data_IF_049527463227
#
_entry.id   IF_049527463227
#
_cell.length_a   1.000
_cell.length_b   1.000
_cell.length_c   1.000
_cell.angle_alpha   90.00
_cell.angle_beta   90.00
_cell.angle_gamma   90.00
#
_symmetry.space_group_name_H-M   'P 1'
#
loop_
_entity.id
_entity.type
_entity.pdbx_description
1 polymer ?
#
# COMPACT_ATOMS: atom_id res chain seq x y z
N UNK A 1 4.06 45.89 -11.89
CA UNK A 1 3.67 45.55 -10.47
C UNK A 1 3.69 46.88 -9.57
N UNK A 2 2.95 47.45 -8.67
CA UNK A 2 3.00 48.96 -8.48
C UNK A 2 4.43 48.66 -7.08
N UNK A 3 6.00 49.28 -7.42
CA UNK A 3 6.69 49.27 -6.26
C UNK A 3 6.50 49.79 -4.60
N UNK A 4 5.39 50.24 -4.39
CA UNK A 4 4.63 50.70 -3.24
C UNK A 4 3.97 49.14 -2.64
N UNK A 5 3.69 48.62 -3.65
CA UNK A 5 2.24 47.67 -3.54
C UNK A 5 3.00 46.56 -3.31
N UNK A 6 4.31 45.89 -3.66
CA UNK A 6 5.15 44.82 -3.35
C UNK A 6 5.86 45.24 -1.69
N UNK A 7 5.79 46.45 -1.53
CA UNK A 7 6.59 47.00 -0.05
C UNK A 7 5.79 46.92 1.04
N UNK A 8 4.44 47.36 0.37
CA UNK A 8 3.10 47.13 1.52
C UNK A 8 2.98 45.26 1.67
N UNK A 9 2.78 44.52 0.30
CA UNK A 9 2.78 42.97 0.93
C UNK A 9 4.35 42.85 1.91
N UNK A 10 5.44 42.61 1.59
CA UNK A 10 6.81 42.73 2.37
C UNK A 10 6.18 42.87 3.85
N UNK A 11 6.13 44.14 4.06
CA UNK A 11 5.40 44.89 5.56
C UNK A 11 4.56 43.56 6.76
N UNK A 12 3.26 43.17 5.07
CA UNK A 12 2.77 42.72 5.77
C UNK A 12 2.84 40.89 6.30
N UNK A 13 3.96 40.55 5.46
CA UNK A 13 4.72 39.06 5.40
C UNK A 13 5.38 39.32 6.94
N UNK A 14 6.20 40.10 6.83
CA UNK A 14 7.34 40.44 7.94
C UNK A 14 6.01 40.37 9.08
N UNK A 15 4.97 40.88 9.30
CA UNK A 15 4.79 41.23 10.76
C UNK A 15 3.68 39.69 10.99
N UNK A 16 3.15 39.35 9.96
CA UNK A 16 2.88 37.48 10.04
C UNK A 16 3.60 36.58 10.78
N UNK A 17 4.71 36.31 9.24
CA UNK A 17 5.76 35.11 9.59
C UNK A 17 6.69 35.65 10.35
N UNK A 18 7.27 36.53 10.70
CA UNK A 18 8.72 37.04 11.67
C UNK A 18 8.25 37.53 12.87
N UNK A 19 7.15 38.41 13.11
CA UNK A 19 6.45 39.05 14.14
C UNK A 19 5.08 38.28 14.85
N UNK A 20 4.71 37.09 14.41
CA UNK A 20 3.67 36.52 14.44
C UNK A 20 2.29 37.18 15.03
N UNK A 21 2.28 38.03 14.44
CA UNK A 21 1.09 39.45 14.53
C UNK A 21 -0.02 38.20 14.12
N UNK A 22 -1.24 38.75 14.99
CA UNK A 22 -2.55 37.90 14.18
C UNK A 22 -3.17 39.07 12.74
N UNK A 23 -3.88 38.16 12.37
CA UNK A 23 -4.36 39.23 11.10
C UNK A 23 -5.07 41.01 11.56
N UNK A 24 -5.47 40.73 12.63
CA UNK A 24 -5.88 41.27 13.77
C UNK A 24 -5.18 42.80 14.04
N UNK A 25 -4.35 42.34 14.54
CA UNK A 25 -3.12 42.93 14.91
C UNK A 25 -2.52 43.82 13.76
N UNK A 26 -2.14 43.27 12.53
CA UNK A 26 -1.39 43.94 11.78
C UNK A 26 -2.79 45.01 11.15
N UNK A 27 -4.05 44.69 10.85
CA UNK A 27 -4.90 45.27 10.50
C UNK A 27 -4.52 46.42 10.94
N UNK A 28 -4.89 46.61 12.49
CA UNK A 28 -5.04 47.92 13.32
C UNK A 28 -3.55 48.31 13.34
N UNK A 29 -2.34 47.96 12.85
CA UNK A 29 -0.85 48.63 12.98
C UNK A 29 -0.62 49.36 11.75
N UNK A 30 -1.49 48.82 10.52
CA UNK A 30 -1.22 49.10 9.02
C UNK A 30 -2.73 50.21 8.74
N UNK A 31 -3.32 50.38 9.37
CA UNK A 31 -4.46 51.07 8.93
C UNK A 31 -5.26 50.67 8.14
N UNK A 32 -5.61 49.12 7.60
CA UNK A 32 -6.56 48.79 6.63
C UNK A 32 -7.14 47.59 7.08
N UNK A 33 -8.18 47.37 6.07
CA UNK A 33 -9.24 46.33 6.59
C UNK A 33 -8.76 44.82 6.79
N UNK A 34 -9.05 44.43 8.00
CA UNK A 34 -8.59 43.22 8.37
C UNK A 34 -8.98 41.57 7.12
N UNK A 35 -9.98 42.28 6.66
CA UNK A 35 -10.38 41.06 5.43
C UNK A 35 -9.65 41.07 3.98
N UNK A 36 -8.90 41.94 4.17
CA UNK A 36 -7.40 42.37 3.21
C UNK A 36 -6.73 41.60 3.25
N UNK A 37 -6.08 41.48 4.82
CA UNK A 37 -4.56 40.63 4.87
C UNK A 37 -4.40 39.29 4.73
N UNK A 38 -5.85 38.47 4.48
CA UNK A 38 -5.31 37.21 4.12
C UNK A 38 -4.85 37.18 2.67
N UNK A 39 -5.99 37.96 1.50
CA UNK A 39 -5.48 37.98 0.36
C UNK A 39 -4.38 38.59 0.10
N UNK A 40 -3.46 39.72 1.02
CA UNK A 40 -2.73 40.08 0.51
C UNK A 40 -1.51 38.96 0.96
N UNK A 41 -1.38 38.42 2.03
CA UNK A 41 -0.62 37.49 2.25
C UNK A 41 -0.71 36.25 1.14
N UNK A 42 -1.83 35.95 0.54
CA UNK A 42 -1.68 35.17 -0.64
C UNK A 42 -1.35 35.43 -1.50
N UNK A 43 -1.61 36.80 -2.52
CA UNK A 43 -0.53 37.87 -3.08
C UNK A 43 0.86 38.01 -2.86
N UNK A 44 0.96 37.98 -1.71
CA UNK A 44 2.40 38.07 -1.29
C UNK A 44 3.40 36.27 -1.20
N UNK A 45 3.11 35.63 -1.55
CA UNK A 45 3.27 34.29 -1.68
C UNK A 45 3.14 34.05 -3.20
N UNK A 46 2.42 34.47 -4.60
CA UNK A 46 2.18 34.42 -5.38
C UNK A 46 2.82 34.94 -6.09
N UNK A 47 3.18 36.26 -5.65
CA UNK A 47 4.07 37.15 -6.36
C UNK A 47 5.53 36.96 -5.82
N UNK A 48 5.59 35.92 -5.28
CA UNK A 48 7.43 35.03 -5.03
C UNK A 48 7.90 36.32 -4.00
N UNK A 49 7.40 37.40 -3.03
CA UNK A 49 7.46 37.68 -2.09
C UNK A 49 8.23 37.27 -1.03
N UNK A 50 7.34 36.18 -1.11
CA UNK A 50 7.06 35.50 0.40
C UNK A 50 7.42 33.88 -0.64
N UNK A 51 8.39 33.02 0.41
CA UNK A 51 8.77 32.13 -0.12
C UNK A 51 8.81 30.99 1.18
N UNK A 52 8.30 30.11 1.73
CA UNK A 52 8.25 29.52 3.04
C UNK A 52 8.81 27.82 2.45
N UNK A 53 10.41 27.53 3.32
CA UNK A 53 10.71 26.34 3.00
C UNK A 53 10.59 25.38 4.17
N UNK A 54 10.29 24.31 3.68
CA UNK A 54 10.38 23.54 5.23
C UNK A 54 11.35 22.57 5.11
N UNK A 55 12.33 22.92 6.23
CA UNK A 55 13.73 21.93 6.06
C UNK A 55 13.27 20.36 6.58
N UNK A 56 14.09 19.13 5.73
CA UNK A 56 13.63 18.35 5.62
C UNK A 56 12.62 17.52 5.23
N UNK A 57 12.11 18.43 4.44
CA UNK A 57 10.63 18.29 3.92
C UNK A 57 10.72 18.23 2.00
N UNK A 58 11.00 16.61 1.51
CA UNK A 58 10.47 16.51 -0.03
C UNK A 58 9.21 17.10 -0.69
N UNK A 59 8.94 18.19 -1.05
CA UNK A 59 7.81 18.63 -1.11
C UNK A 59 7.41 17.92 -2.06
N UNK A 60 8.14 17.43 -3.16
CA UNK A 60 8.31 16.64 -4.74
C UNK A 60 7.44 15.49 -4.59
N UNK A 61 7.97 14.75 -3.39
CA UNK A 61 7.38 13.87 -2.60
C UNK A 61 6.16 13.53 -2.36
N UNK A 62 6.02 14.31 -1.20
CA UNK A 62 4.71 14.73 -1.06
C UNK A 62 3.28 15.09 -1.96
N UNK A 63 3.90 15.93 -2.83
CA UNK A 63 3.28 15.84 -3.89
C UNK A 63 2.54 14.92 -4.80
N UNK A 64 3.69 13.98 -4.89
CA UNK A 64 3.81 12.91 -5.41
C UNK A 64 3.13 11.90 -5.18
N UNK A 65 3.06 11.64 -3.81
CA UNK A 65 1.90 10.86 -2.86
C UNK A 65 0.42 10.71 -3.23
N UNK A 66 0.09 12.43 -2.83
CA UNK A 66 -0.74 12.99 -2.89
C UNK A 66 -1.55 12.92 -4.35
N UNK A 67 -0.85 13.05 -5.44
CA UNK A 67 -1.69 12.83 -7.09
C UNK A 67 -1.72 11.50 -7.09
N UNK A 68 -1.04 10.45 -7.05
CA UNK A 68 -1.28 9.03 -6.99
C UNK A 68 -2.16 8.36 -5.93
N UNK A 69 -2.21 9.08 -4.77
CA UNK A 69 -3.58 8.90 -3.70
C UNK A 69 -4.93 9.07 -4.45
N UNK A 70 -5.04 10.36 -5.36
CA UNK A 70 -6.17 11.04 -5.54
C UNK A 70 -6.40 10.09 -6.92
N UNK A 71 -5.41 9.92 -7.64
CA UNK A 71 -5.65 9.32 -9.04
C UNK A 71 -6.10 7.76 -9.01
N UNK A 72 -5.79 7.16 -7.76
CA UNK A 72 -6.24 5.61 -7.66
C UNK A 72 -6.85 5.41 -6.71
N UNK A 73 -7.45 6.20 -5.86
CA UNK A 73 -8.70 6.43 -4.43
C UNK A 73 -7.96 5.81 -3.52
N UNK A 74 -6.51 5.78 -2.98
CA UNK A 74 -6.19 5.15 -2.09
C UNK A 74 -5.88 6.17 -0.72
N UNK A 75 -6.71 5.65 0.11
CA UNK A 75 -6.60 6.23 1.34
C UNK A 75 -4.73 6.79 2.10
N UNK A 76 -4.08 5.40 1.79
CA UNK A 76 -2.26 5.84 2.42
C UNK A 76 -1.75 5.50 1.52
N UNK A 77 -0.71 6.05 1.25
CA UNK A 77 0.72 5.89 -0.19
C UNK A 77 1.75 6.72 0.71
N UNK A 78 2.96 5.38 1.07
CA UNK A 78 4.14 6.11 1.33
C UNK A 78 5.47 5.03 0.29
N UNK A 79 5.67 6.59 -0.17
CA UNK A 79 7.17 6.32 -1.32
C UNK A 79 8.36 6.30 -0.95
N UNK A 80 9.18 5.17 -0.70
CA UNK A 80 10.56 4.72 -0.50
C UNK A 80 11.12 5.53 -1.11
N UNK A 81 12.26 6.89 -1.50
CA UNK A 81 13.33 7.35 -2.18
C UNK A 81 14.26 6.08 -2.22
N UNK A 82 14.57 6.13 -4.04
CA UNK A 82 15.78 5.14 -4.54
C UNK A 82 16.79 6.10 -3.88
N UNK A 83 18.46 5.44 -3.67
CA UNK A 83 19.19 5.92 -3.49
C UNK A 83 20.19 5.45 -4.75
N UNK A 84 21.13 6.01 -4.56
CA UNK A 84 22.17 5.66 -6.18
C UNK A 84 22.86 4.58 -5.67
N UNK A 85 23.32 4.30 -4.29
CA UNK A 85 23.98 2.79 -3.98
C UNK A 85 22.92 2.11 -3.58
N UNK A 86 21.49 2.08 -3.87
CA UNK A 86 20.42 0.73 -3.74
C UNK A 86 20.72 -0.30 -4.19
N UNK A 87 21.55 -1.17 -3.54
CA UNK A 87 20.91 -2.94 -3.88
C UNK A 87 19.77 -3.19 -3.65
N UNK A 88 19.43 -4.50 -4.45
CA UNK A 88 18.04 -5.05 -3.80
C UNK A 88 17.56 -5.03 -2.30
N UNK A 89 18.51 -5.46 -1.52
CA UNK A 89 18.41 -5.62 -0.09
C UNK A 89 18.55 -4.66 0.63
N UNK A 90 19.35 -3.38 0.73
CA UNK A 90 19.35 -2.05 0.96
C UNK A 90 18.24 -1.72 1.23
N UNK A 91 17.51 -1.40 -0.30
CA UNK A 91 16.11 -0.83 -0.59
C UNK A 91 14.85 -1.58 0.13
N UNK A 92 14.76 -2.92 0.11
CA UNK A 92 13.60 -4.20 0.71
C UNK A 92 13.97 -3.81 2.23
N UNK A 93 15.01 -3.56 2.97
CA UNK A 93 14.90 -3.13 4.67
C UNK A 93 14.78 -2.26 4.86
N UNK A 94 14.57 -1.06 3.73
CA UNK A 94 14.01 0.30 4.14
C UNK A 94 12.76 0.35 3.65
N UNK A 95 12.17 -0.21 3.15
CA UNK A 95 10.46 -0.40 3.04
C UNK A 95 9.94 -1.15 3.64
N UNK A 96 10.81 -2.23 3.86
CA UNK A 96 10.14 -2.89 5.41
C UNK A 96 9.94 -2.23 6.55
N UNK A 97 11.12 -1.46 6.87
CA UNK A 97 10.98 -0.42 7.79
C UNK A 97 9.82 0.16 8.26
N UNK A 98 9.58 1.23 6.97
CA UNK A 98 8.72 1.96 7.16
C UNK A 98 7.44 1.20 6.84
N UNK A 99 6.96 -0.11 6.33
CA UNK A 99 5.71 -0.73 6.45
C UNK A 99 5.44 -1.05 7.67
N UNK A 100 6.32 -1.71 8.49
CA UNK A 100 6.25 -1.89 9.91
C UNK A 100 5.49 -0.65 10.49
N UNK A 101 6.84 0.00 9.93
CA UNK A 101 6.03 1.46 11.24
C UNK A 101 4.48 1.31 10.81
N UNK A 102 4.29 2.01 9.86
CA UNK A 102 2.90 1.89 8.98
C UNK A 102 2.10 0.88 9.92
N UNK A 103 2.15 -0.79 9.74
CA UNK A 103 1.65 -1.62 10.28
C UNK A 103 1.26 -1.58 11.98
N UNK A 104 2.63 -1.17 12.10
CA UNK A 104 1.98 -1.31 13.89
C UNK A 104 1.33 -0.26 14.37
N UNK A 105 1.48 1.19 13.66
CA UNK A 105 0.67 2.48 13.62
C UNK A 105 -1.09 2.16 13.47
N UNK A 106 -1.46 1.25 12.50
CA UNK A 106 -2.70 1.23 12.19
C UNK A 106 -3.31 0.12 13.09
N UNK A 107 -2.58 -1.03 13.82
CA UNK A 107 -3.05 -1.93 14.66
C UNK A 107 -3.69 -1.31 16.05
N UNK A 108 -4.67 -1.64 16.28
CA UNK A 108 -5.23 -1.14 17.71
C UNK A 108 -6.02 -2.45 18.36
N UNK A 109 -6.74 -2.05 19.47
CA UNK A 109 -7.46 -2.98 20.29
C UNK A 109 -8.64 -3.65 19.77
N UNK A 110 -8.95 -4.84 19.64
CA UNK A 110 -10.19 -5.95 19.06
C UNK A 110 -9.94 -5.78 17.65
N UNK A 111 -8.84 -5.45 16.74
CA UNK A 111 -8.66 -5.58 15.64
C UNK A 111 -8.32 -7.13 15.16
N UNK A 112 -9.13 -7.57 13.95
CA UNK A 112 -8.93 -8.90 12.89
C UNK A 112 -8.20 -8.31 12.10
N UNK A 113 -6.79 -9.02 11.93
CA UNK A 113 -5.96 -8.54 10.91
C UNK A 113 -5.31 -10.26 9.63
N UNK A 114 -5.77 -10.08 9.03
CA UNK A 114 -5.43 -10.82 8.02
C UNK A 114 -3.99 -10.40 6.89
N UNK A 115 -3.08 -11.90 7.08
CA UNK A 115 -2.11 -12.01 6.35
C UNK A 115 -1.83 -12.44 5.28
N UNK A 116 -1.29 -12.33 3.96
CA UNK A 116 -0.25 -13.01 3.21
C UNK A 116 0.31 -13.39 3.58
N UNK A 117 1.51 -14.24 2.59
CA UNK A 117 2.69 -14.50 2.75
C UNK A 117 4.18 -13.90 1.44
N UNK A 118 4.80 -14.73 1.94
CA UNK A 118 6.09 -14.43 0.99
C UNK A 118 7.22 -12.70 1.64
N UNK A 119 8.30 -12.66 1.31
CA UNK A 119 9.35 -12.34 1.31
C UNK A 119 9.23 -10.92 2.28
N UNK A 120 8.50 -10.21 1.18
CA UNK A 120 8.27 -8.68 1.60
C UNK A 120 7.40 -8.73 3.29
N UNK A 121 6.80 -9.64 3.20
CA UNK A 121 6.10 -9.03 4.77
C UNK A 121 6.50 -10.09 5.91
N UNK A 122 7.53 -11.34 5.27
CA UNK A 122 8.49 -11.37 6.19
C UNK A 122 9.45 -10.33 6.51
N UNK A 123 10.00 -9.99 6.23
CA UNK A 123 11.02 -8.97 6.39
C UNK A 123 10.53 -7.94 7.05
N UNK A 124 9.09 -7.38 7.05
CA UNK A 124 8.23 -6.06 8.12
C UNK A 124 8.14 -7.06 9.34
N UNK A 125 7.27 -8.44 9.25
CA UNK A 125 7.18 -9.22 10.50
C UNK A 125 8.47 -9.06 11.37
N UNK A 126 9.26 -9.51 10.75
CA UNK A 126 11.13 -9.01 11.39
C UNK A 126 11.44 -7.82 11.88
N UNK A 127 10.77 -6.71 11.22
CA UNK A 127 11.22 -5.37 11.73
C UNK A 127 9.67 -4.77 12.67
N UNK A 128 8.65 -5.59 12.90
CA UNK A 128 7.87 -4.54 13.39
C UNK A 128 8.05 -4.81 14.90
N UNK A 129 7.89 -3.69 15.72
CA UNK A 129 8.23 -3.27 16.91
C UNK A 129 6.96 -3.97 17.75
N UNK A 130 7.16 -4.29 18.92
CA UNK A 130 6.28 -4.57 19.45
C UNK A 130 5.32 -3.93 20.06
N UNK A 131 3.52 -3.84 20.47
CA UNK A 131 2.88 -2.91 20.27
C UNK A 131 2.00 -3.23 21.84
N UNK A 132 1.75 -3.38 22.46
CA UNK A 132 0.87 -3.73 23.58
C UNK A 132 -0.95 -3.13 23.32
N UNK A 133 -1.38 -4.24 23.08
CA UNK A 133 -3.12 -4.15 22.52
C UNK A 133 -3.63 -4.83 22.76
N UNK A 134 -4.75 -4.89 23.26
CA UNK A 134 -6.01 -6.22 23.52
C UNK A 134 -6.81 -6.52 22.64
N UNK A 135 -6.81 -8.35 22.88
CA UNK A 135 -7.89 -8.85 21.48
C UNK A 135 -7.80 -8.53 20.05
N UNK A 136 -6.66 -8.57 19.89
CA UNK A 136 -5.89 -9.11 18.80
C UNK A 136 -5.80 -10.07 17.70
N UNK A 137 -6.60 -10.38 16.60
CA UNK A 137 -6.26 -11.60 16.00
C UNK A 137 -5.98 -11.63 15.05
N UNK A 138 -4.84 -12.11 14.81
CA UNK A 138 -4.48 -12.90 13.16
C UNK A 138 -4.87 -14.00 12.74
N UNK A 139 -5.31 -13.86 11.11
CA UNK A 139 -5.74 -14.43 10.16
C UNK A 139 -4.97 -14.64 8.80
N UNK A 140 -4.77 -16.10 8.53
CA UNK A 140 -4.40 -15.99 7.20
C UNK A 140 -5.50 -15.83 5.95
N UNK A 141 -5.00 -14.80 5.17
CA UNK A 141 -5.60 -14.49 4.08
C UNK A 141 -5.49 -15.45 2.83
N UNK A 142 -4.25 -16.46 2.59
CA UNK A 142 -4.46 -17.42 1.61
C UNK A 142 -3.40 -18.32 2.47
N UNK A 143 -3.11 -19.72 1.81
CA UNK A 143 -1.69 -20.18 2.05
C UNK A 143 -0.82 -19.26 1.23
N UNK A 144 0.48 -19.98 1.67
CA UNK A 144 1.78 -19.96 0.76
C UNK A 144 1.80 -21.45 0.15
N UNK A 145 2.90 -21.49 -0.87
CA UNK A 145 3.01 -22.74 -1.60
C UNK A 145 3.66 -23.52 -0.82
N UNK A 146 3.54 -24.69 -0.78
CA UNK A 146 4.00 -25.86 0.30
C UNK A 146 5.14 -26.09 0.06
N UNK A 147 6.35 -25.58 -0.40
CA UNK A 147 7.44 -25.59 -0.43
C UNK A 147 8.27 -24.24 -0.53
N UNK A 148 7.22 -23.46 -0.02
CA UNK A 148 8.54 -22.04 0.37
C UNK A 148 8.86 -22.51 1.21
N UNK A 149 10.36 -21.45 1.27
CA UNK A 149 11.07 -20.91 2.71
C UNK A 149 9.78 -20.44 3.90
N UNK A 150 10.34 -21.55 4.64
CA UNK A 150 9.12 -21.50 6.71
C UNK A 150 9.32 -20.25 6.79
N UNK A 151 10.17 -19.29 6.60
CA UNK A 151 10.36 -17.96 7.16
C UNK A 151 8.82 -16.96 6.74
N UNK A 152 8.78 -17.52 5.32
CA UNK A 152 7.70 -16.90 4.56
C UNK A 152 6.21 -17.27 4.74
N UNK A 153 6.31 -18.46 5.02
CA UNK A 153 4.73 -19.15 5.35
C UNK A 153 4.14 -18.19 6.23
N UNK A 154 2.44 -18.21 5.42
CA UNK A 154 1.71 -17.35 6.45
C UNK A 154 1.24 -17.64 8.02
N UNK A 155 1.26 -18.94 8.29
CA UNK A 155 1.05 -19.06 9.77
C UNK A 155 2.37 -18.92 10.29
N UNK A 156 3.64 -18.84 9.68
CA UNK A 156 4.59 -18.19 10.89
C UNK A 156 4.50 -17.44 10.87
N UNK A 157 4.20 -16.23 9.67
CA UNK A 157 3.89 -14.74 9.77
C UNK A 157 3.37 -14.57 10.80
N UNK A 158 1.53 -14.58 11.08
CA UNK A 158 0.60 -14.17 12.33
C UNK A 158 1.19 -15.11 13.59
N UNK A 159 1.97 -15.62 13.39
CA UNK A 159 2.43 -16.40 14.98
C UNK A 159 3.38 -15.58 15.23
N UNK A 160 4.29 -14.60 14.27
CA UNK A 160 5.47 -14.04 15.11
C UNK A 160 4.80 -12.53 15.55
N UNK A 161 3.71 -11.97 14.52
CA UNK A 161 2.35 -11.44 14.90
C UNK A 161 1.70 -11.20 15.93
N UNK A 162 1.55 -12.40 16.59
CA UNK A 162 0.69 -12.60 17.75
C UNK A 162 1.60 -12.77 18.98
N UNK A 163 2.56 -13.16 18.88
CA UNK A 163 3.43 -13.08 19.73
C UNK A 163 4.27 -11.67 19.86
N UNK A 164 4.78 -10.77 19.22
CA UNK A 164 4.34 -9.18 19.24
C UNK A 164 3.49 -7.96 19.66
N UNK A 165 2.81 -8.84 19.13
CA UNK A 165 1.37 -8.16 20.09
C UNK A 165 0.68 -8.43 21.05
N UNK A 166 0.86 -9.80 21.64
CA UNK A 166 -0.07 -10.29 22.73
C UNK A 166 -1.08 -11.02 22.68
N UNK A 167 -1.57 -10.94 21.36
CA UNK A 167 -2.42 -11.59 20.54
C UNK A 167 -2.95 -12.96 20.20
N UNK A 168 -3.78 -13.21 19.51
CA UNK A 168 -3.72 -14.61 19.19
C UNK A 168 -3.81 -14.81 17.35
N UNK A 169 -3.51 -16.04 16.88
CA UNK A 169 -3.59 -16.63 15.68
C UNK A 169 -4.61 -17.77 15.23
N UNK A 170 -5.07 -17.97 14.20
CA UNK A 170 -5.76 -19.14 13.62
C UNK A 170 -4.89 -19.28 12.68
N UNK A 171 -4.57 -20.68 12.47
CA UNK A 171 -3.97 -21.37 11.35
C UNK A 171 -4.52 -21.75 10.59
N UNK A 172 -4.13 -21.66 8.99
CA UNK A 172 -4.60 -22.24 7.83
C UNK A 172 -4.19 -23.74 7.58
N UNK A 173 -4.76 -24.90 7.96
CA UNK A 173 -4.26 -26.60 7.97
C UNK A 173 -5.29 -26.85 6.20
N UNK A 174 -4.68 -26.34 5.43
CA UNK A 174 -5.09 -26.65 3.94
C UNK A 174 -3.81 -25.88 3.07
N UNK A 175 -3.81 -26.83 1.69
CA UNK A 175 -2.82 -26.25 1.24
C UNK A 175 -3.83 -25.54 0.11
N UNK A 176 -2.64 -24.43 -0.44
CA UNK A 176 -3.61 -23.16 -1.16
C UNK A 176 -4.47 -23.60 -2.31
N UNK A 177 -3.55 -24.35 -3.21
CA UNK A 177 -4.23 -24.86 -4.54
C UNK A 177 -4.87 -26.33 -4.34
N UNK A 178 -5.84 -26.42 -4.59
CA UNK A 178 -6.45 -28.22 -4.68
C UNK A 178 -6.60 -29.01 -6.07
N UNK A 179 -6.70 -30.58 -5.93
CA UNK A 179 -6.41 -31.15 -7.14
C UNK A 179 -7.86 -30.46 -8.06
N UNK A 180 -8.89 -30.92 -7.59
CA UNK A 180 -10.25 -30.38 -8.08
C UNK A 180 -11.25 -29.25 -6.96
N UNK A 181 -12.40 -28.79 -7.52
CA UNK A 181 -13.20 -28.18 -6.91
C UNK A 181 -13.71 -28.89 -5.80
N UNK A 182 -14.28 -30.27 -5.93
CA UNK A 182 -14.89 -30.92 -4.77
C UNK A 182 -14.25 -30.75 -3.72
N UNK A 183 -12.49 -31.29 -3.91
CA UNK A 183 -11.92 -31.24 -2.99
C UNK A 183 -11.55 -29.99 -1.95
N UNK A 184 -11.65 -28.92 -2.65
CA UNK A 184 -11.58 -27.14 -2.34
C UNK A 184 -12.79 -27.10 -1.41
N UNK A 185 -14.11 -27.00 -2.34
CA UNK A 185 -15.49 -26.87 -1.43
C UNK A 185 -15.39 -27.78 -0.21
N UNK A 186 -14.73 -29.13 0.07
CA UNK A 186 -14.82 -30.28 1.18
C UNK A 186 -14.26 -28.91 2.58
N UNK A 187 -13.38 -28.75 1.61
CA UNK A 187 -12.31 -28.04 2.73
C UNK A 187 -13.25 -26.75 3.28
N UNK A 188 -13.16 -26.22 2.50
CA UNK A 188 -14.47 -24.74 2.60
C UNK A 188 -15.80 -24.71 3.45
N UNK A 189 -16.31 -26.06 3.09
CA UNK A 189 -17.50 -26.27 3.83
C UNK A 189 -17.23 -27.31 5.44
N UNK A 190 -15.88 -27.48 5.42
CA UNK A 190 -15.38 -27.97 6.95
C UNK A 190 -15.78 -27.09 8.13
N UNK A 191 -16.45 -27.70 9.09
CA UNK A 191 -17.04 -27.37 10.30
C UNK A 191 -15.70 -26.97 11.04
N UNK A 192 -14.17 -27.29 10.64
CA UNK A 192 -12.65 -26.77 11.45
C UNK A 192 -12.39 -25.58 10.68
N UNK A 193 -12.95 -25.54 9.21
CA UNK A 193 -12.51 -24.18 8.32
C UNK A 193 -13.42 -22.77 8.31
N UNK A 194 -14.61 -23.67 8.72
CA UNK A 194 -15.71 -22.31 8.70
C UNK A 194 -15.30 -21.40 9.96
N UNK A 195 -14.52 -21.25 10.51
CA UNK A 195 -14.43 -20.10 11.57
C UNK A 195 -13.30 -19.30 10.73
N UNK A 196 -12.26 -19.82 10.11
CA UNK A 196 -11.50 -19.02 9.19
C UNK A 196 -11.83 -18.22 8.24
N UNK A 197 -12.86 -19.27 7.41
CA UNK A 197 -13.56 -18.38 6.43
C UNK A 197 -14.57 -17.49 6.93
N UNK A 198 -15.33 -17.54 7.81
CA UNK A 198 -16.32 -16.47 8.53
C UNK A 198 -15.20 -15.29 8.76
N UNK A 199 -13.94 -15.45 9.08
CA UNK A 199 -13.24 -14.21 9.68
C UNK A 199 -12.53 -13.47 8.26
N UNK A 200 -12.73 -14.00 7.56
CA UNK A 200 -12.53 -12.65 6.15
C UNK A 200 -13.17 -12.17 5.80
N UNK A 201 -14.90 -12.14 6.47
CA UNK A 201 -15.87 -11.19 5.97
C UNK A 201 -15.36 -9.75 6.67
N UNK A 202 -14.95 -10.26 8.08
CA UNK A 202 -14.93 -8.91 9.40
C UNK A 202 -13.30 -8.72 9.59
N UNK A 203 -12.71 -8.99 8.57
CA UNK A 203 -11.26 -8.27 9.16
C UNK A 203 -11.23 -6.72 8.79
N UNK A 204 -10.29 -6.06 10.12
CA UNK A 204 -10.12 -5.02 9.87
C UNK A 204 -8.89 -4.43 9.04
N UNK A 205 -8.12 -5.10 8.65
CA UNK A 205 -6.87 -4.81 8.18
C UNK A 205 -6.48 -6.18 7.12
N UNK A 206 -6.06 -6.28 6.18
CA UNK A 206 -5.18 -7.08 5.21
C UNK A 206 -3.73 -6.45 5.12
N UNK A 207 -2.80 -7.30 4.88
CA UNK A 207 -1.41 -6.86 5.26
C UNK A 207 -1.09 -8.19 3.46
N UNK A 208 -0.78 -7.56 2.90
CA UNK A 208 -0.56 -8.18 1.52
C UNK A 208 0.49 -7.91 0.66
N UNK A 209 0.91 -9.17 -0.07
CA UNK A 209 2.22 -8.88 -1.43
C UNK A 209 1.41 -9.22 -2.83
N UNK A 210 2.12 -8.00 -3.14
CA UNK A 210 1.17 -8.20 -4.80
C UNK A 210 2.24 -8.99 -6.26
N UNK A 211 1.81 -9.84 -6.13
CA UNK A 211 2.94 -11.12 -7.18
C UNK A 211 3.16 -10.77 -8.93
N UNK A 212 4.10 -10.72 -9.44
CA UNK A 212 3.95 -11.07 -11.08
C UNK A 212 3.76 -12.51 -11.64
N UNK A 213 3.31 -12.28 -12.54
CA UNK A 213 3.23 -13.13 -13.52
C UNK A 213 4.12 -13.30 -15.25
N UNK A 214 4.60 -12.42 -15.08
CA UNK A 214 4.78 -11.30 -16.51
C UNK A 214 6.00 -12.00 -16.96
N UNK A 215 7.25 -12.41 -16.12
CA UNK A 215 8.16 -13.41 -16.58
C UNK A 215 9.04 -14.43 -15.45
N UNK A 216 9.72 -15.10 -16.00
CA UNK A 216 10.02 -15.84 -15.31
C UNK A 216 9.82 -17.11 -14.08
N UNK A 217 8.79 -16.72 -13.74
CA UNK A 217 8.27 -17.24 -12.08
C UNK A 217 7.54 -18.47 -12.31
N UNK A 218 8.22 -19.59 -12.85
CA UNK A 218 7.67 -21.02 -12.63
C UNK A 218 8.09 -21.48 -11.17
N UNK A 219 9.25 -21.24 -10.52
CA UNK A 219 9.90 -21.93 -9.35
C UNK A 219 9.02 -21.48 -8.20
N UNK A 220 7.85 -20.44 -7.84
CA UNK A 220 7.11 -20.05 -7.04
C UNK A 220 5.51 -21.50 -6.61
N UNK A 221 5.34 -21.50 -8.12
CA UNK A 221 4.15 -22.01 -8.29
C UNK A 221 4.28 -23.60 -9.44
N UNK A 222 5.79 -23.98 -9.20
CA UNK A 222 5.66 -24.71 -9.97
C UNK A 222 5.15 -26.00 -9.64
N UNK A 223 5.21 -26.02 -7.97
CA UNK A 223 4.82 -27.31 -7.62
C UNK A 223 3.27 -27.08 -6.93
N UNK A 224 2.60 -26.40 -7.74
CA UNK A 224 1.69 -25.97 -7.14
C UNK A 224 0.15 -25.88 -8.08
N UNK A 225 0.27 -25.77 -9.47
CA UNK A 225 0.25 -25.62 -10.70
C UNK A 225 0.60 -26.39 -11.64
N UNK A 226 -0.28 -26.75 -12.58
CA UNK A 226 -0.24 -28.15 -13.43
C UNK A 226 0.54 -27.44 -14.46
N UNK A 227 1.08 -28.03 -15.27
CA UNK A 227 1.18 -27.18 -17.32
C UNK A 227 0.45 -26.72 -17.63
N UNK A 228 -0.83 -27.55 -17.54
CA UNK A 228 -2.11 -26.80 -18.12
C UNK A 228 -2.86 -25.41 -17.33
N UNK A 229 -2.44 -25.31 -16.08
CA UNK A 229 -2.87 -24.21 -15.59
C UNK A 229 -1.50 -23.22 -15.97
N UNK A 230 -0.41 -23.23 -16.17
CA UNK A 230 0.24 -22.37 -16.65
C UNK A 230 -0.17 -21.78 -17.93
N UNK A 231 -0.25 -22.64 -19.01
CA UNK A 231 -1.01 -22.68 -20.22
C UNK A 231 -2.62 -22.03 -20.22
N UNK A 232 -3.26 -22.18 -19.47
CA UNK A 232 -4.55 -21.17 -19.70
C UNK A 232 -4.22 -19.63 -18.60
N UNK A 233 -3.20 -19.67 -17.86
CA UNK A 233 -2.81 -18.48 -17.02
C UNK A 233 -2.07 -17.70 -18.33
N UNK A 234 -1.40 -17.77 -19.01
CA UNK A 234 -1.14 -17.51 -20.39
C UNK A 234 -2.18 -16.86 -21.63
N UNK A 235 -2.81 -17.80 -21.62
CA UNK A 235 -3.94 -17.56 -22.58
C UNK A 235 -4.79 -16.73 -22.23
N UNK A 236 -5.34 -16.60 -20.98
CA UNK A 236 -6.07 -15.50 -20.54
C UNK A 236 -5.03 -14.12 -19.82
N UNK A 237 -3.90 -13.80 -20.36
CA UNK A 237 -3.31 -13.23 -20.70
C UNK A 237 -3.28 -12.31 -18.33
N UNK A 238 -2.69 -13.40 -17.74
CA UNK A 238 -2.44 -13.07 -16.45
C UNK A 238 -1.51 -12.14 -16.32
N UNK A 239 -1.37 -11.14 -15.43
CA UNK A 239 -0.70 -10.07 -15.67
C UNK A 239 -0.06 -10.00 -14.15
N UNK A 240 -0.84 -10.81 -13.05
CA UNK A 240 -0.35 -10.85 -11.34
C UNK A 240 -1.16 -11.50 -10.46
N UNK A 241 -0.73 -11.79 -9.87
CA UNK A 241 -1.67 -12.17 -8.72
C UNK A 241 -2.09 -11.42 -7.31
N UNK A 242 -3.02 -11.71 -5.75
CA UNK A 242 -2.64 -10.95 -4.61
C UNK A 242 -3.41 -12.22 -3.89
N UNK A 243 -3.08 -12.22 -2.90
CA UNK A 243 -3.48 -13.61 -2.14
C UNK A 243 -3.85 -14.89 -2.93
N UNK A 244 -3.20 -15.20 -3.83
CA UNK A 244 -3.04 -16.34 -4.86
C UNK A 244 -4.13 -16.17 -5.84
N UNK A 245 -4.71 -15.18 -5.56
CA UNK A 245 -5.71 -14.53 -6.83
C UNK A 245 -5.61 -14.10 -8.29
N UNK A 246 -5.09 -14.90 -9.08
CA UNK A 246 -4.80 -14.25 -10.37
C UNK A 246 -5.75 -13.47 -10.77
N UNK A 247 -4.92 -12.32 -11.79
CA UNK A 247 -5.89 -11.48 -12.36
C UNK A 247 -5.45 -10.79 -13.52
N UNK A 248 -6.20 -10.11 -14.61
CA UNK A 248 -5.69 -9.57 -15.72
C UNK A 248 -5.56 -8.24 -15.87
N UNK A 249 -5.29 -7.41 -17.17
CA UNK A 249 -4.57 -5.66 -16.78
C UNK A 249 -5.52 -4.82 -16.05
N UNK A 250 -7.04 -5.41 -15.68
CA UNK A 250 -7.90 -4.92 -15.40
C UNK A 250 -8.08 -5.10 -13.42
N UNK A 251 -7.56 -6.38 -12.76
CA UNK A 251 -7.62 -6.65 -11.87
C UNK A 251 -8.59 -7.54 -11.61
N UNK A 252 -9.17 -7.66 -12.50
CA UNK A 252 -10.46 -8.77 -12.58
C UNK A 252 -9.85 -10.23 -12.69
N UNK A 253 -10.71 -10.94 -11.84
CA UNK A 253 -9.59 -12.63 -11.45
C UNK A 253 -10.24 -13.32 -13.19
N UNK A 254 -9.35 -14.51 -13.27
CA UNK A 254 -8.81 -15.22 -14.15
C UNK A 254 -8.80 -16.66 -13.93
N UNK A 255 -9.14 -17.03 -15.22
CA UNK A 255 -9.33 -18.83 -15.29
C UNK A 255 -9.90 -19.22 -14.02
N UNK A 256 -11.36 -19.35 -14.06
CA UNK A 256 -11.99 -19.43 -13.55
C UNK A 256 -11.47 -21.02 -12.39
N UNK A 257 -11.75 -21.36 -13.50
CA UNK A 257 -11.28 -23.65 -12.58
C UNK A 257 -9.89 -23.01 -11.52
N UNK A 258 -9.27 -23.06 -11.64
CA UNK A 258 -8.11 -22.51 -10.44
C UNK A 258 -8.63 -21.63 -9.30
N UNK A 259 -9.44 -20.77 -9.70
CA UNK A 259 -9.72 -20.00 -8.72
C UNK A 259 -10.65 -20.88 -7.79
N UNK A 260 -11.62 -21.45 -8.35
CA UNK A 260 -12.55 -22.28 -7.49
C UNK A 260 -11.85 -23.67 -6.93
N UNK A 261 -10.54 -24.04 -7.08
CA UNK A 261 -9.55 -25.27 -6.26
C UNK A 261 -8.67 -24.25 -5.10
N UNK A 262 -8.67 -22.80 -5.15
CA UNK A 262 -7.78 -21.79 -4.35
C UNK A 262 -8.59 -21.89 -2.90
N UNK A 263 -8.12 -22.07 -2.10
CA UNK A 263 -8.06 -22.02 -0.54
C UNK A 263 -7.87 -20.31 0.01
N UNK A 264 -7.88 -19.53 -0.53
CA UNK A 264 -7.97 -18.29 -0.12
C UNK A 264 -9.12 -16.91 -0.25
N UNK A 265 -9.02 -15.92 0.65
CA UNK A 265 -9.84 -14.67 0.18
C UNK A 265 -10.01 -14.51 -1.05
N UNK A 266 -11.86 -13.96 -1.54
CA UNK A 266 -11.59 -13.54 -2.52
C UNK A 266 -11.47 -12.47 -3.20
N UNK A 267 -11.33 -12.07 -4.02
CA UNK A 267 -10.92 -10.38 -4.26
C UNK A 267 -12.07 -9.48 -3.74
N UNK A 268 -13.34 -10.05 -4.25
CA UNK A 268 -14.29 -9.37 -3.47
C UNK A 268 -14.31 -9.01 -2.30
N UNK A 269 -14.40 -9.94 -1.56
CA UNK A 269 -14.07 -9.58 0.34
C UNK A 269 -12.68 -8.72 0.60
N UNK A 270 -11.37 -9.20 0.38
CA UNK A 270 -9.94 -8.40 0.27
C UNK A 270 -10.50 -6.87 -0.07
N UNK A 271 -11.43 -6.30 -1.24
CA UNK A 271 -11.65 -5.44 -1.65
C UNK A 271 -12.53 -4.67 -0.67
N UNK A 272 -13.28 -5.07 0.04
CA UNK A 272 -14.35 -5.08 1.26
C UNK A 272 -13.70 -4.62 2.92
N UNK A 273 -12.37 -4.80 2.50
CA UNK A 273 -11.81 -4.79 4.04
C UNK A 273 -11.17 -3.73 4.05
N UNK A 274 -11.44 -2.64 5.30
CA UNK A 274 -11.08 -1.53 5.69
C UNK A 274 -10.12 -0.80 5.39
N UNK A 275 -9.10 -1.58 5.46
CA UNK A 275 -7.67 -1.12 5.75
C UNK A 275 -6.88 -2.42 4.97
N UNK A 276 -6.67 -2.43 3.27
CA UNK A 276 -6.01 -3.00 2.80
C UNK A 276 -4.45 -2.66 2.26
N UNK A 277 -3.80 -3.03 3.19
CA UNK A 277 -2.17 -2.68 3.09
C UNK A 277 -1.15 -3.45 2.35
N UNK A 278 -0.73 -2.90 0.78
CA UNK A 278 -0.09 -4.04 0.23
C UNK A 278 1.38 -3.34 0.29
N UNK A 279 1.95 -4.15 0.40
CA UNK A 279 3.89 -4.22 0.15
C UNK A 279 4.42 -4.29 -1.39
N UNK A 280 5.07 -3.56 -2.40
CA UNK A 280 4.59 -3.89 -3.30
C UNK A 280 6.01 -2.91 -4.00
N UNK A 281 6.89 -3.40 -5.00
CA UNK A 281 7.74 -2.92 -5.37
C UNK A 281 8.68 -3.97 -6.85
N UNK A 282 9.80 -3.01 -7.10
CA UNK A 282 10.12 -3.72 -8.48
C UNK A 282 9.60 -3.60 -9.71
N UNK A 283 10.78 -3.57 -10.88
CA UNK A 283 10.17 -3.21 -12.34
C UNK A 283 9.28 -4.63 -12.63
N UNK A 284 9.36 -5.62 -12.13
CA UNK A 284 8.76 -6.97 -12.73
C UNK A 284 7.23 -6.90 -12.13
N UNK A 285 7.30 -5.81 -11.09
CA UNK A 285 5.40 -5.82 -10.38
C UNK A 285 4.49 -4.48 -10.99
N UNK A 286 5.43 -3.89 -11.88
CA UNK A 286 4.99 -2.65 -12.14
C UNK A 286 3.37 -2.81 -13.06
N UNK A 287 2.88 -4.12 -13.68
CA UNK A 287 1.96 -4.17 -14.09
C UNK A 287 0.76 -5.02 -13.34
N UNK A 288 1.36 -5.74 -12.62
CA UNK A 288 0.93 -6.02 -11.62
C UNK A 288 0.21 -5.30 -10.17
N UNK A 289 0.56 -4.06 -9.72
CA UNK A 289 0.32 -2.67 -8.95
C UNK A 289 -0.55 -2.44 -9.77
N UNK A 290 -0.46 -1.66 -11.13
CA UNK A 290 -1.28 -1.13 -11.42
C UNK A 290 -2.23 -1.59 -12.10
N UNK A 291 -2.58 -3.02 -12.13
CA UNK A 291 -3.85 -3.66 -12.05
C UNK A 291 -5.06 -3.59 -10.71
N UNK A 292 -4.00 -3.79 -9.90
CA UNK A 292 -4.29 -3.93 -8.23
C UNK A 292 -5.09 -2.52 -7.60
N UNK A 293 -3.92 -1.22 -8.24
CA UNK A 293 -4.43 0.10 -8.53
C UNK A 293 -6.18 0.44 -8.85
N UNK A 294 -6.16 -0.41 -10.10
CA UNK A 294 -6.95 -0.07 -10.80
C UNK A 294 -8.32 -0.56 -10.47
N UNK A 295 -8.16 -1.56 -9.78
CA UNK A 295 -9.61 -2.47 -9.61
C UNK A 295 -9.76 -1.83 -8.05
N UNK A 296 -9.06 -1.42 -7.29
CA UNK A 296 -9.23 -0.43 -6.03
C UNK A 296 -9.35 -1.66 -5.29
N UNK A 297 -8.23 -2.79 -5.25
CA UNK A 297 -8.46 -3.87 -4.70
C UNK A 297 -7.74 -3.75 -2.95
N UNK A 298 -6.91 -2.85 -3.28
CA UNK A 298 -6.37 -2.26 -1.94
C UNK A 298 -6.02 -0.95 -1.62
N UNK A 299 -6.65 -0.42 -0.23
CA UNK A 299 -6.81 1.09 -0.01
C UNK A 299 -5.15 1.69 0.46
N UNK A 300 -4.12 1.26 0.74
CA UNK A 300 -2.79 1.27 1.17
C UNK A 300 -1.76 0.89 0.33
N UNK A 301 -1.10 1.48 0.24
CA UNK A 301 0.08 1.24 -0.57
C UNK A 301 1.58 1.52 -0.20
N UNK A 302 2.43 0.76 -0.17
CA UNK A 302 3.83 0.59 0.34
C UNK A 302 4.84 0.28 -1.13
N UNK A 303 5.22 1.52 -1.37
CA UNK A 303 6.47 1.33 -2.40
C UNK A 303 7.73 1.83 -2.93
N UNK A 304 8.33 1.94 -4.00
CA UNK A 304 9.61 2.75 -4.15
C UNK A 304 9.46 3.71 -5.23
N UNK A 305 9.86 4.84 -5.23
CA UNK A 305 9.62 5.85 -6.27
C UNK A 305 9.84 5.49 -7.22
N UNK A 306 10.95 4.84 -7.90
CA UNK A 306 10.68 4.28 -9.33
C UNK A 306 9.96 3.00 -9.88
N UNK A 307 9.76 2.45 -8.66
CA UNK A 307 7.92 1.63 -9.42
C UNK A 307 7.01 2.45 -9.56
N UNK A 308 6.58 3.00 -8.52
CA UNK A 308 5.19 3.75 -8.72
C UNK A 308 5.41 5.04 -10.14
N UNK A 309 6.34 5.86 -10.40
CA UNK A 309 6.70 5.80 -11.50
C UNK A 309 7.02 5.33 -12.91
N UNK A 310 6.76 4.05 -12.69
CA UNK A 310 6.65 3.20 -14.07
C UNK A 310 5.60 2.91 -14.15
N UNK A 311 4.76 2.61 -12.90
CA UNK A 311 3.63 2.46 -12.60
C UNK A 311 2.20 3.43 -13.45
N UNK A 312 2.94 4.78 -13.37
CA UNK A 312 2.45 6.01 -14.05
C UNK A 312 2.57 5.77 -15.47
N UNK A 313 3.53 5.69 -15.51
CA UNK A 313 4.17 5.76 -16.73
C UNK A 313 3.36 4.36 -17.92
N UNK A 314 2.68 3.05 -17.47
CA UNK A 314 2.53 2.22 -17.86
C UNK A 314 0.36 2.41 -18.10
N UNK A 315 0.11 3.64 -17.12
CA UNK A 315 -1.17 4.05 -16.84
C UNK A 315 -0.93 4.99 -18.03
N UNK A 316 0.12 5.50 -18.88
CA UNK A 316 0.05 6.54 -19.84
C UNK A 316 0.34 7.68 -19.27
N UNK A 317 0.24 7.83 -18.10
CA UNK A 317 0.31 9.04 -17.29
C UNK A 317 2.01 10.20 -17.35
N UNK A 318 1.89 10.86 -17.78
CA UNK A 318 2.83 12.04 -17.99
C UNK A 318 2.83 13.27 -16.77
N UNK A 319 1.95 13.14 -16.18
CA UNK A 319 1.76 14.64 -15.76
C UNK A 319 2.42 14.21 -14.09
N UNK A 320 3.22 13.55 -13.92
CA UNK A 320 3.84 13.23 -12.85
C UNK A 320 4.96 14.22 -12.93
N UNK A 321 5.89 14.22 -14.19
CA UNK A 321 7.38 15.03 -14.83
C UNK A 321 6.90 16.68 -14.61
N UNK A 322 5.69 17.28 -14.35
CA UNK A 322 5.26 17.80 -14.55
C UNK A 322 5.35 18.89 -12.81
N UNK A 323 4.66 17.54 -12.10
CA UNK A 323 5.07 17.74 -10.45
C UNK A 323 6.14 17.61 -10.11
N UNK A 324 7.22 16.63 -10.76
CA UNK A 324 8.44 16.74 -10.30
C UNK A 324 9.76 17.57 -10.79
N UNK A 325 9.29 18.19 -12.01
CA UNK A 325 9.81 19.46 -12.51
C UNK A 325 11.13 19.35 -13.36
N UNK A 326 10.55 17.72 -14.02
CA UNK A 326 11.14 17.18 -14.95
C UNK A 326 10.62 17.74 -16.54
#
# INVERSE_FOLDING_TARGET
MNQDRNKLLSKIAYLYYIENLNQSQIAAKLGIYRTSISRMLTEARNAGIVKIEIENFDTNMFKLENYVKEKYGLESLEIIPNEFDDNPTILSERISQVAAGVLRNLIDDNMKIGFSWGKSLSNLVDLIHSKSVRNVHFYPLAGGPSHIHAKYHVNTLIYEMSRKFHGECTFMNATIVQENKLLADGILQSRYFENLKNSWKDLDIAVVGIGDFSNKGKHQWLDMLTEDDFKELIKVKTVGEICCRFFDSKGKEVYENLQERTIAISLEDLKNIPQSLAVAYGDTKVSSILSVLRANLVNHLITDKNTILKVLEEDGDLTFREILGE
#
